data_IF_804952667943
#
_entry.id   IF_804952667943
#
_cell.length_a   1.000
_cell.length_b   1.000
_cell.length_c   1.000
_cell.angle_alpha   90.00
_cell.angle_beta   90.00
_cell.angle_gamma   90.00
#
_symmetry.space_group_name_H-M   'P 1'
#
loop_
_entity.id
_entity.type
_entity.pdbx_description
1 polymer ?
#
# COMPACT_ATOMS: atom_id res chain seq x y z
N UNK A 1 7.39 0.92 -11.36
CA UNK A 1 7.95 0.29 -9.94
C UNK A 1 7.71 -1.05 -9.74
N UNK A 2 8.42 -2.09 -8.79
CA UNK A 2 8.39 -3.46 -8.89
C UNK A 2 7.51 -3.17 -7.05
N UNK A 3 6.08 -3.94 -7.57
CA UNK A 3 5.36 -4.20 -6.39
C UNK A 3 5.92 -4.55 -5.36
N UNK A 4 6.69 -5.92 -5.75
CA UNK A 4 7.29 -6.86 -5.09
C UNK A 4 7.90 -6.70 -4.22
N UNK A 5 9.21 -6.23 -4.74
CA UNK A 5 10.09 -5.40 -4.17
C UNK A 5 10.13 -4.51 -3.18
N UNK A 6 8.64 -3.31 -3.60
CA UNK A 6 8.37 -2.39 -2.52
C UNK A 6 7.60 -3.09 -1.25
N UNK A 7 6.86 -4.14 -1.80
CA UNK A 7 6.35 -4.85 -0.32
C UNK A 7 7.45 -5.52 0.62
N UNK A 8 8.63 -6.37 0.01
CA UNK A 8 9.61 -6.61 0.49
C UNK A 8 10.31 -5.56 1.64
N UNK A 9 10.95 -4.59 0.78
CA UNK A 9 11.35 -3.55 1.54
C UNK A 9 10.09 -2.82 2.92
N UNK A 10 9.48 -2.94 2.40
CA UNK A 10 8.34 -2.27 3.64
C UNK A 10 8.24 -3.65 4.84
N UNK A 11 8.40 -4.86 4.37
CA UNK A 11 8.31 -6.16 5.30
C UNK A 11 9.50 -6.45 6.13
N UNK A 12 10.90 -5.53 5.06
CA UNK A 12 11.84 -5.90 5.92
C UNK A 12 12.18 -4.93 6.95
N UNK A 13 10.70 -3.96 7.35
CA UNK A 13 11.15 -2.79 7.89
C UNK A 13 9.94 -3.42 9.30
N UNK A 14 9.21 -4.09 8.89
CA UNK A 14 8.24 -4.25 10.25
C UNK A 14 6.87 -3.90 9.84
N UNK A 15 6.75 -3.85 8.55
CA UNK A 15 4.98 -3.37 7.75
C UNK A 15 5.02 -4.53 7.74
N UNK A 16 3.64 -4.75 7.89
CA UNK A 16 2.63 -5.36 7.32
C UNK A 16 2.14 -5.14 5.83
N UNK A 17 2.03 -5.07 4.94
CA UNK A 17 1.44 -4.84 3.61
C UNK A 17 0.38 -5.84 3.24
N UNK A 18 -0.23 -5.56 2.87
CA UNK A 18 -1.42 -6.42 1.93
C UNK A 18 -1.80 -5.65 0.51
N UNK A 19 -1.98 -6.05 -0.81
CA UNK A 19 -2.58 -5.83 -1.46
C UNK A 19 -3.88 -6.61 -2.26
N UNK A 20 -4.68 -6.17 -2.40
CA UNK A 20 -5.93 -6.78 -3.08
C UNK A 20 -6.51 -6.41 -4.24
N UNK A 21 -6.97 -6.78 -4.83
CA UNK A 21 -7.88 -6.88 -6.32
C UNK A 21 -9.29 -7.51 -6.03
N UNK A 22 -10.46 -6.59 -5.88
CA UNK A 22 -11.68 -6.82 -5.16
C UNK A 22 -12.43 -6.89 -6.48
N UNK A 23 -12.92 -8.67 -6.69
CA UNK A 23 -13.64 -8.59 -8.43
C UNK A 23 -15.09 -8.02 -8.38
N UNK A 24 -15.57 -7.86 -7.27
CA UNK A 24 -17.19 -7.30 -7.50
C UNK A 24 -17.14 -5.52 -8.00
N UNK A 25 -16.08 -4.43 -7.10
CA UNK A 25 -15.66 -3.46 -7.64
C UNK A 25 -15.34 -3.58 -9.51
N UNK A 26 -14.55 -4.37 -9.40
CA UNK A 26 -13.99 -5.04 -10.38
C UNK A 26 -14.82 -4.74 -11.53
N UNK A 27 -15.93 -5.43 -11.46
CA UNK A 27 -17.14 -5.49 -12.29
C UNK A 27 -17.91 -4.57 -12.05
N UNK A 28 -18.15 -3.80 -11.61
CA UNK A 28 -18.89 -2.61 -11.16
C UNK A 28 -18.07 -1.38 -11.87
N UNK A 29 -16.56 -1.58 -12.29
CA UNK A 29 -16.05 -0.22 -13.46
C UNK A 29 -15.30 0.65 -12.14
N UNK A 30 -15.21 0.46 -10.90
CA UNK A 30 -15.08 1.39 -9.46
C UNK A 30 -13.57 0.85 -9.28
N UNK A 31 -13.39 1.39 -8.04
CA UNK A 31 -11.68 1.14 -7.41
C UNK A 31 -11.56 -0.16 -7.07
N UNK A 32 -11.00 -1.20 -7.66
CA UNK A 32 -11.12 -2.82 -7.22
C UNK A 32 -9.80 -2.82 -6.44
N UNK A 33 -8.43 -1.64 -6.83
CA UNK A 33 -7.40 -2.46 -5.89
C UNK A 33 -7.71 -1.81 -4.58
N UNK A 34 -7.00 -2.12 -3.56
CA UNK A 34 -6.70 -1.99 -2.44
C UNK A 34 -5.37 -2.32 -1.83
N UNK A 35 -4.58 -0.94 -1.50
CA UNK A 35 -2.85 -1.35 -0.52
C UNK A 35 -3.46 -0.86 0.96
N UNK A 36 -2.89 -2.05 1.86
CA UNK A 36 -3.31 -1.27 3.22
C UNK A 36 -1.71 -1.96 3.93
N UNK A 37 -1.28 -0.68 4.55
CA UNK A 37 0.13 -1.34 5.65
C UNK A 37 -0.45 -0.71 6.26
N UNK A 38 0.24 -1.58 7.91
CA UNK A 38 -0.09 -1.14 9.11
C UNK A 38 1.60 -2.22 10.08
N UNK A 39 1.29 -1.91 10.88
CA UNK A 39 2.42 -2.57 11.86
C UNK A 39 3.50 -0.89 12.24
N UNK A 40 4.50 -1.22 13.13
CA UNK A 40 5.85 -0.29 13.06
C UNK A 40 6.24 0.33 11.41
N UNK A 41 6.36 1.70 11.59
CA UNK A 41 6.07 2.66 12.59
C UNK A 41 5.04 3.63 13.37
N UNK A 42 3.45 2.57 12.48
CA UNK A 42 2.37 3.59 12.56
C UNK A 42 2.31 3.16 14.18
N UNK A 43 1.31 3.48 14.89
CA UNK A 43 0.70 2.99 15.66
C UNK A 43 0.02 2.10 15.73
N UNK A 44 -0.71 1.04 16.70
CA UNK A 44 -1.84 0.23 16.75
C UNK A 44 -2.93 0.62 16.39
N UNK A 45 -3.56 1.84 16.13
CA UNK A 45 -4.95 2.50 15.26
C UNK A 45 -4.58 3.25 14.49
N UNK A 46 -3.45 2.98 13.74
CA UNK A 46 -3.12 3.66 12.78
C UNK A 46 -2.70 2.99 11.50
N UNK A 47 -3.32 3.08 10.89
CA UNK A 47 -2.81 2.33 9.40
C UNK A 47 -2.83 3.56 7.76
N UNK A 48 -2.01 3.26 7.13
CA UNK A 48 -2.48 3.79 5.69
C UNK A 48 -3.22 2.91 4.92
N UNK A 49 -4.16 3.69 4.24
CA UNK A 49 -5.23 2.55 3.18
C UNK A 49 -5.71 3.10 2.05
N UNK A 50 -5.16 2.85 1.19
CA UNK A 50 -5.47 3.54 -0.47
C UNK A 50 -6.88 2.43 -1.29
N UNK A 51 -7.31 2.87 -1.72
CA UNK A 51 -8.71 2.49 -2.42
C UNK A 51 -8.00 2.96 -3.63
N UNK A 52 -7.72 2.58 -5.27
CA UNK A 52 -6.96 3.11 -6.58
C UNK A 52 -8.21 2.02 -7.72
N UNK A 53 -7.89 2.70 -8.98
CA UNK A 53 -8.26 2.52 -9.79
C UNK A 53 -7.39 1.07 -11.17
N UNK A 54 -5.95 1.38 -10.16
CA UNK A 54 -4.89 0.53 -11.02
C UNK A 54 -3.90 0.68 -9.60
N UNK A 55 -2.72 -0.61 -9.83
CA UNK A 55 -1.75 -0.93 -8.58
C UNK A 55 -1.03 0.51 -8.33
N UNK A 56 -0.32 1.26 -9.72
CA UNK A 56 0.33 2.05 -9.42
C UNK A 56 -0.42 3.03 -8.87
N UNK A 57 -1.27 3.32 -9.68
CA UNK A 57 -2.25 4.49 -8.41
C UNK A 57 -2.62 4.59 -7.34
N UNK A 58 -2.00 2.86 -6.58
CA UNK A 58 -2.35 2.97 -4.84
C UNK A 58 -0.69 3.33 -4.54
N UNK A 59 0.34 2.85 -5.62
CA UNK A 59 1.56 3.21 -5.17
C UNK A 59 1.56 4.95 -4.86
N UNK A 60 1.04 5.48 -6.19
CA UNK A 60 1.55 6.54 -6.31
C UNK A 60 1.23 8.14 -5.17
N UNK A 61 -0.05 7.41 -4.60
CA UNK A 61 -0.53 8.08 -3.24
C UNK A 61 -0.44 7.50 -2.02
N UNK A 62 0.21 6.40 -1.96
CA UNK A 62 0.51 5.48 -0.83
C UNK A 62 2.33 5.60 -0.28
N UNK A 63 2.81 6.10 -1.47
CA UNK A 63 4.32 5.87 -0.96
C UNK A 63 4.92 7.22 -0.74
N UNK A 64 4.36 8.37 -0.58
CA UNK A 64 4.43 9.72 -0.67
C UNK A 64 4.29 9.97 0.82
N UNK A 65 3.32 9.08 1.74
CA UNK A 65 2.69 9.14 2.80
C UNK A 65 3.82 7.94 4.06
N UNK A 66 3.94 6.79 3.29
CA UNK A 66 4.66 6.05 3.53
C UNK A 66 6.32 6.71 4.25
N UNK A 67 6.94 7.23 3.19
CA UNK A 67 7.91 8.14 3.58
C UNK A 67 7.73 9.19 4.47
N UNK A 68 6.58 9.61 5.08
CA UNK A 68 6.83 10.50 5.90
C UNK A 68 7.01 9.73 7.14
N UNK A 69 6.52 8.77 7.29
CA UNK A 69 6.41 7.51 8.33
C UNK A 69 8.08 7.70 9.09
N UNK A 70 8.98 7.92 7.71
CA UNK A 70 10.27 7.55 7.48
C UNK A 70 10.82 6.24 7.49
N UNK A 71 9.59 5.31 6.19
CA UNK A 71 10.37 4.27 5.79
C UNK A 71 11.00 4.58 4.62
N UNK A 72 11.87 3.61 4.39
CA UNK A 72 12.45 3.38 2.99
C UNK A 72 11.56 3.08 2.07
N UNK A 73 11.95 3.58 1.02
CA UNK A 73 10.80 2.75 -0.28
C UNK A 73 11.86 2.74 -1.47
N UNK A 74 12.51 1.67 -2.12
CA UNK A 74 13.00 1.73 -2.97
C UNK A 74 12.18 2.20 -4.47
N UNK A 75 13.30 3.13 -5.06
CA UNK A 75 12.81 3.71 -6.59
C UNK A 75 12.42 2.45 -7.98
#
# INVERSE_FOLDING_TARGET
MDVVRVMEALAGQGVTVSFKADAERMREGVKPWTFVASGAPFREDLLVRTDAVSVEACLDVCLPRLREFGLVIPE
#
